data_IF_429040744962
#
_entry.id   IF_429040744962
#
_cell.length_a   1.000
_cell.length_b   1.000
_cell.length_c   1.000
_cell.angle_alpha   90.00
_cell.angle_beta   90.00
_cell.angle_gamma   90.00
#
_symmetry.space_group_name_H-M   'P 1'
#
loop_
_entity.id
_entity.type
_entity.pdbx_description
1 polymer ?
#
# COMPACT_ATOMS: atom_id res chain seq x y z
N UNK A 1 2.79 -12.26 0.98
CA UNK A 1 2.53 -11.68 1.93
C UNK A 1 2.49 -12.91 2.80
N UNK A 2 1.22 -13.09 3.75
CA UNK A 2 0.64 -14.24 4.36
C UNK A 2 1.20 -15.42 4.50
N UNK A 3 1.06 -15.93 3.47
CA UNK A 3 1.07 -17.47 3.25
C UNK A 3 2.81 -18.17 2.39
N UNK A 4 3.18 -17.08 1.57
CA UNK A 4 3.81 -17.45 0.62
C UNK A 4 5.74 -16.75 1.14
N UNK A 5 5.74 -16.12 2.10
CA UNK A 5 6.81 -15.25 2.33
C UNK A 5 7.02 -14.04 1.14
N UNK A 6 6.09 -13.92 0.35
CA UNK A 6 6.48 -12.63 -0.24
C UNK A 6 6.75 -11.47 0.15
N UNK A 7 7.49 -10.69 -0.46
CA UNK A 7 7.85 -9.51 0.11
C UNK A 7 7.71 -8.51 -1.01
N UNK A 8 8.03 -7.14 -0.80
CA UNK A 8 8.21 -5.58 -1.15
C UNK A 8 9.09 -5.14 -0.99
N UNK A 9 9.65 -3.87 -2.04
CA UNK A 9 10.42 -2.87 -1.54
C UNK A 9 10.34 -2.27 -0.64
N UNK A 10 8.88 -1.66 0.34
CA UNK A 10 8.08 -0.98 0.49
C UNK A 10 8.06 -1.53 2.24
N UNK A 11 7.84 -2.95 1.96
CA UNK A 11 7.66 -3.76 3.49
C UNK A 11 9.55 -4.37 3.86
N UNK A 12 10.46 -4.29 3.22
CA UNK A 12 11.66 -4.84 2.73
C UNK A 12 12.05 -3.27 3.89
N UNK A 13 11.67 -2.02 3.23
CA UNK A 13 12.65 -1.28 3.62
C UNK A 13 11.79 -0.60 5.13
N UNK A 14 10.36 -0.76 4.70
CA UNK A 14 9.84 -0.84 6.29
C UNK A 14 10.65 -1.29 7.29
N UNK A 15 10.67 -2.49 7.30
CA UNK A 15 11.63 -3.89 8.54
C UNK A 15 12.92 -3.31 8.54
N UNK A 16 13.54 -2.99 7.67
CA UNK A 16 15.03 -2.91 8.03
C UNK A 16 15.42 -1.86 9.28
N UNK A 17 16.48 -2.23 10.04
CA UNK A 17 16.45 -1.41 11.50
C UNK A 17 17.12 0.25 10.54
N UNK A 18 16.35 1.06 11.53
CA UNK A 18 16.88 2.48 10.95
C UNK A 18 18.56 2.69 10.89
N UNK A 19 18.90 2.02 11.85
CA UNK A 19 20.65 2.71 12.18
C UNK A 19 21.19 1.22 11.13
N UNK A 20 20.39 0.93 9.87
CA UNK A 20 20.95 0.04 9.43
C UNK A 20 20.52 0.49 8.12
N UNK A 21 19.76 1.13 8.04
CA UNK A 21 19.57 1.38 6.27
C UNK A 21 20.54 2.05 5.51
N UNK A 22 20.75 1.50 3.96
CA UNK A 22 22.05 2.00 3.21
C UNK A 22 21.27 3.44 2.98
N UNK A 23 22.35 4.43 2.33
CA UNK A 23 21.92 5.53 1.70
C UNK A 23 20.54 5.28 0.78
N UNK A 24 20.54 4.13 -0.33
CA UNK A 24 19.63 3.96 -1.07
C UNK A 24 18.53 3.59 -0.62
N UNK A 25 17.88 3.05 0.67
CA UNK A 25 16.77 2.72 1.20
C UNK A 25 16.53 3.88 2.02
N UNK A 26 17.68 4.85 2.47
CA UNK A 26 16.73 5.79 3.55
C UNK A 26 16.41 6.87 2.42
N UNK A 27 16.75 7.08 1.19
CA UNK A 27 16.44 8.27 -0.08
C UNK A 27 15.18 7.24 -0.24
N UNK A 28 14.95 5.83 -0.59
CA UNK A 28 13.88 5.41 -0.49
C UNK A 28 12.60 5.63 -0.41
N UNK A 29 13.01 5.56 1.77
CA UNK A 29 12.07 6.03 2.44
C UNK A 29 11.78 7.48 2.31
N UNK A 30 12.29 8.44 2.17
CA UNK A 30 12.34 10.15 1.75
C UNK A 30 11.20 10.55 0.39
N UNK A 31 11.42 9.23 -0.30
CA UNK A 31 10.39 9.76 -1.47
C UNK A 31 8.99 9.13 -1.28
N UNK A 32 8.88 7.68 -0.89
CA UNK A 32 7.88 6.85 -1.16
C UNK A 32 7.44 6.86 0.23
N UNK A 33 7.29 7.46 1.62
CA UNK A 33 7.08 7.09 2.52
C UNK A 33 5.90 8.54 3.24
N UNK A 34 5.77 9.34 2.16
CA UNK A 34 5.11 10.26 1.90
C UNK A 34 3.96 10.55 1.01
N UNK A 35 3.98 9.21 0.43
CA UNK A 35 2.36 9.42 -0.91
C UNK A 35 1.56 8.58 -0.38
N UNK A 36 0.81 9.16 0.62
CA UNK A 36 -0.04 9.45 1.02
C UNK A 36 -0.98 10.68 1.01
N UNK A 37 -2.48 10.85 1.37
CA UNK A 37 -3.24 12.12 1.67
C UNK A 37 -2.16 13.17 2.87
N UNK A 38 -1.80 14.37 2.46
CA UNK A 38 -1.22 14.76 3.17
C UNK A 38 -2.06 15.68 4.09
N UNK A 39 -3.43 15.61 3.89
CA UNK A 39 -4.19 16.64 4.64
C UNK A 39 -4.89 15.78 5.50
N UNK A 40 -5.46 14.56 4.89
CA UNK A 40 -5.98 13.16 6.39
C UNK A 40 -4.87 12.53 7.04
N UNK A 41 -3.53 12.40 5.87
CA UNK A 41 -3.30 11.23 7.10
C UNK A 41 -1.99 11.50 7.67
N UNK A 42 -1.11 12.96 6.98
CA UNK A 42 0.42 13.22 7.81
C UNK A 42 -0.42 14.51 8.60
N UNK A 43 -0.85 15.65 8.37
CA UNK A 43 -1.56 16.85 8.73
C UNK A 43 -2.04 16.28 10.10
N UNK A 44 -2.86 15.34 10.40
CA UNK A 44 -3.36 15.59 11.69
C UNK A 44 -2.45 14.88 12.95
N UNK A 45 -1.51 14.08 12.38
CA UNK A 45 -0.46 13.52 13.33
C UNK A 45 0.96 14.66 13.72
N UNK A 46 1.14 15.78 14.80
CA UNK A 46 2.56 16.31 14.69
C UNK A 46 3.80 15.75 14.72
N UNK A 47 4.13 14.88 14.89
CA UNK A 47 5.53 14.33 14.49
C UNK A 47 5.64 13.68 12.95
N UNK A 48 4.20 13.15 12.02
CA UNK A 48 4.62 12.73 10.66
C UNK A 48 4.66 14.24 9.86
N UNK A 49 3.71 15.01 10.36
CA UNK A 49 3.90 16.44 9.91
C UNK A 49 5.14 17.18 9.73
N UNK A 50 5.85 17.71 11.05
CA UNK A 50 6.93 17.72 11.30
C UNK A 50 8.36 17.21 10.10
N UNK A 51 8.16 15.42 10.11
CA UNK A 51 9.22 14.76 8.73
C UNK A 51 8.83 15.42 7.60
N UNK A 52 7.65 15.42 7.53
CA UNK A 52 7.00 15.75 5.69
C UNK A 52 7.24 17.06 5.50
N UNK A 53 7.71 18.19 6.63
CA UNK A 53 7.73 19.57 5.73
C UNK A 53 9.78 19.24 6.24
N UNK A 54 10.22 18.71 7.28
CA UNK A 54 11.80 18.50 6.88
C UNK A 54 11.79 17.76 5.65
N UNK A 55 11.20 17.08 4.75
CA UNK A 55 11.78 16.19 3.71
C UNK A 55 11.87 17.13 2.57
N UNK A 56 10.47 18.49 2.62
CA UNK A 56 10.82 19.12 1.97
C UNK A 56 10.36 18.98 -0.11
N UNK A 57 9.46 17.80 0.28
CA UNK A 57 9.03 17.50 -1.04
C UNK A 57 8.78 18.29 -2.10
N UNK A 58 9.02 18.19 -3.62
CA UNK A 58 9.05 18.61 -4.73
C UNK A 58 9.91 20.47 -4.65
N UNK A 59 10.88 20.31 -3.27
CA UNK A 59 11.60 21.17 -2.97
C UNK A 59 13.37 20.72 -3.23
N UNK A 60 13.49 19.57 -2.88
CA UNK A 60 14.47 19.17 -3.12
C UNK A 60 14.75 17.61 -2.89
N UNK A 61 15.87 16.99 -3.22
CA UNK A 61 15.78 15.40 -3.66
C UNK A 61 15.96 15.06 -2.33
N UNK A 62 15.90 13.25 -2.58
CA UNK A 62 15.67 12.90 -1.40
C UNK A 62 17.34 12.79 -0.51
N UNK A 63 18.18 12.85 -1.47
CA UNK A 63 19.74 12.62 -0.79
C UNK A 63 20.27 13.72 -0.34
N UNK A 64 19.17 15.35 -0.45
CA UNK A 64 19.95 16.54 0.01
C UNK A 64 19.06 16.52 0.77
N UNK A 65 17.62 16.04 0.90
CA UNK A 65 17.02 15.83 2.68
C UNK A 65 17.60 15.13 3.34
N UNK A 66 18.24 13.92 3.25
CA UNK A 66 18.49 12.97 3.79
C UNK A 66 19.78 13.46 4.75
N UNK A 67 20.61 14.37 4.91
CA UNK A 67 21.51 14.81 5.64
C UNK A 67 20.87 15.63 6.46
N UNK A 68 19.74 16.21 6.77
CA UNK A 68 19.14 16.46 7.84
C UNK A 68 18.40 15.54 8.78
N UNK A 69 18.02 14.02 8.37
CA UNK A 69 17.82 13.29 9.13
C UNK A 69 18.60 11.94 9.41
N UNK A 70 18.07 11.81 10.90
CA UNK A 70 18.76 10.97 12.09
C UNK A 70 17.84 9.82 11.88
N UNK A 71 18.84 8.95 12.39
CA UNK A 71 17.88 7.35 12.69
C UNK A 71 16.80 7.30 13.53
N UNK A 72 16.45 8.27 14.24
CA UNK A 72 14.82 8.40 14.45
C UNK A 72 14.10 8.91 14.13
N UNK A 73 14.20 9.91 13.34
CA UNK A 73 13.43 10.81 12.66
C UNK A 73 12.87 9.00 10.96
N UNK A 74 14.50 9.04 10.92
CA UNK A 74 14.02 7.51 9.39
C UNK A 74 12.75 6.31 10.64
N UNK A 75 13.16 6.01 11.49
CA UNK A 75 12.38 5.05 12.25
C UNK A 75 10.99 5.91 12.33
N UNK A 76 10.49 6.66 12.91
CA UNK A 76 9.30 7.78 13.33
C UNK A 76 8.79 7.69 11.65
N UNK A 77 9.37 7.61 10.49
CA UNK A 77 8.97 8.09 9.41
C UNK A 77 8.11 6.14 9.08
N UNK A 78 9.35 5.39 9.00
CA UNK A 78 8.81 4.17 9.16
C UNK A 78 7.67 3.80 9.40
N UNK A 79 7.20 3.90 10.90
CA UNK A 79 6.16 3.78 11.90
C UNK A 79 5.03 4.93 11.33
N UNK A 80 4.84 5.98 10.99
CA UNK A 80 4.24 6.97 11.03
C UNK A 80 3.15 6.23 9.48
N UNK A 81 3.92 6.50 8.46
CA UNK A 81 3.79 5.95 7.08
C UNK A 81 2.89 4.20 7.06
N UNK A 82 3.29 3.25 8.11
CA UNK A 82 2.30 2.06 8.13
C UNK A 82 1.82 2.47 9.45
N UNK A 83 1.35 3.13 10.32
CA UNK A 83 -0.02 3.16 11.00
C UNK A 83 -0.99 3.84 10.31
N UNK A 84 -0.72 4.73 9.66
CA UNK A 84 -1.61 5.71 9.05
C UNK A 84 -2.51 4.57 7.45
N UNK A 85 -1.83 3.37 7.29
CA UNK A 85 -2.52 2.75 6.77
C UNK A 85 -3.60 1.60 7.61
N UNK A 86 -3.54 1.74 8.96
CA UNK A 86 -4.05 0.94 9.36
C UNK A 86 -5.96 1.30 9.43
N UNK A 87 -6.85 0.56 9.29
CA UNK A 87 -8.19 1.23 9.31
C UNK A 87 -8.63 1.33 11.12
N UNK A 88 -9.09 2.85 11.10
CA UNK A 88 -9.39 3.16 12.62
C UNK A 88 -10.09 2.25 13.40
N UNK A 89 -10.81 1.58 12.99
CA UNK A 89 -11.50 0.50 13.72
C UNK A 89 -10.53 -0.99 14.30
N UNK A 90 -9.20 -0.85 13.55
CA UNK A 90 -8.43 -2.07 14.58
C UNK A 90 -7.70 -1.03 15.75
N UNK A 91 -7.53 0.03 15.78
CA UNK A 91 -7.10 0.76 17.33
C UNK A 91 -8.28 0.52 18.17
N UNK A 92 -9.55 0.91 17.58
CA UNK A 92 -10.44 0.66 19.04
C UNK A 92 -10.67 -0.76 19.45
N UNK A 93 -10.04 -1.85 19.00
CA UNK A 93 -10.84 -3.43 18.83
C UNK A 93 -8.90 -4.03 19.44
N UNK A 94 -7.66 -2.97 19.30
CA UNK A 94 -6.36 -3.43 19.96
C UNK A 94 -5.10 -2.34 20.52
N UNK A 95 -5.40 -2.79 21.44
CA UNK A 95 -5.08 -2.19 22.67
C UNK A 95 -3.49 -1.10 22.24
N UNK A 96 -2.98 -2.37 21.54
CA UNK A 96 -0.98 -2.24 21.89
C UNK A 96 -1.32 -1.42 20.43
N UNK A 97 -1.94 -1.44 19.31
CA UNK A 97 -1.67 -0.41 18.12
C UNK A 97 -2.62 0.99 18.40
N UNK A 98 -3.33 0.94 19.29
CA UNK A 98 -3.61 2.21 19.94
C UNK A 98 -2.55 3.40 20.63
N UNK A 99 -1.67 2.16 21.25
CA UNK A 99 -0.67 2.97 22.74
C UNK A 99 0.49 3.44 21.82
N UNK A 100 0.91 2.31 20.52
CA UNK A 100 1.40 2.84 19.87
C UNK A 100 1.51 4.69 18.74
N UNK A 101 0.05 4.06 18.35
CA UNK A 101 -0.33 5.43 17.90
C UNK A 101 -0.36 7.01 18.61
N UNK A 102 -0.80 6.69 19.87
CA UNK A 102 -0.77 7.83 21.24
C UNK A 102 0.69 8.10 21.22
N UNK A 103 1.15 7.49 21.39
CA UNK A 103 2.75 7.91 21.31
C UNK A 103 3.60 8.78 20.71
N UNK A 104 2.99 8.37 19.52
CA UNK A 104 3.31 9.43 18.52
C UNK A 104 4.77 9.98 17.91
N UNK A 105 5.51 9.12 18.58
CA UNK A 105 7.27 9.13 18.32
C UNK A 105 8.04 8.62 19.18
N UNK A 106 9.38 8.65 18.69
CA UNK A 106 10.24 8.03 19.06
C UNK A 106 9.77 6.26 19.46
N UNK A 107 9.66 5.71 19.04
CA UNK A 107 9.44 3.85 18.98
C UNK A 107 10.97 3.62 18.75
N UNK A 108 10.90 2.25 19.62
CA UNK A 108 12.18 1.72 19.56
C UNK A 108 11.95 0.73 17.85
N UNK A 109 12.92 0.22 17.94
CA UNK A 109 12.63 -1.44 16.77
C UNK A 109 12.03 -2.24 16.67
N UNK A 110 11.70 -2.90 17.82
CA UNK A 110 11.04 -3.46 18.42
C UNK A 110 9.61 -3.64 18.19
N UNK A 111 9.44 -2.17 18.89
CA UNK A 111 7.62 -1.37 18.47
C UNK A 111 7.38 -1.20 17.05
N UNK A 112 8.72 -1.24 16.45
CA UNK A 112 8.24 -1.17 14.85
C UNK A 112 7.97 -2.34 13.91
N UNK A 113 9.12 -3.15 14.75
CA UNK A 113 8.48 -4.83 14.32
C UNK A 113 6.99 -5.35 15.05
N UNK A 114 6.89 -4.98 15.82
CA UNK A 114 5.50 -5.39 16.55
C UNK A 114 4.14 -4.37 15.84
N UNK A 115 4.22 -3.18 15.20
CA UNK A 115 3.62 -2.38 14.11
C UNK A 115 2.92 -3.60 12.71
N UNK A 116 4.34 -3.73 12.56
CA UNK A 116 4.52 -4.69 10.95
C UNK A 116 4.21 -6.08 11.28
N UNK A 117 4.17 -6.66 12.48
CA UNK A 117 3.16 -8.02 12.76
C UNK A 117 2.14 -7.94 12.75
N UNK A 118 1.52 -6.61 13.37
CA UNK A 118 0.09 -6.52 13.67
C UNK A 118 -0.93 -6.49 12.19
N UNK A 119 -0.23 -5.32 11.31
CA UNK A 119 -0.62 -5.57 10.06
C UNK A 119 -0.69 -6.92 9.10
N UNK A 120 0.46 -8.01 9.55
CA UNK A 120 -0.04 -9.02 9.37
C UNK A 120 -0.63 -9.73 9.50
N UNK A 121 -1.16 -9.78 11.18
CA UNK A 121 -2.11 -10.65 11.96
C UNK A 121 -3.74 -10.19 11.14
N UNK A 122 -4.21 -8.75 10.57
CA UNK A 122 -5.13 -8.23 10.05
C UNK A 122 -5.21 -8.48 8.76
N UNK A 123 -3.88 -8.67 8.07
CA UNK A 123 -4.11 -9.45 7.04
C UNK A 123 -4.60 -10.49 6.82
N UNK A 124 -4.33 -11.71 7.81
CA UNK A 124 -4.34 -12.63 7.59
C UNK A 124 -5.81 -13.58 7.93
N UNK A 125 -6.76 -12.07 8.69
CA UNK A 125 -7.94 -12.35 8.70
C UNK A 125 -9.22 -11.78 7.21
N UNK A 126 -8.41 -11.36 6.81
CA UNK A 126 -9.16 -10.93 5.44
C UNK A 126 -10.03 -11.88 4.67
N UNK A 127 -9.39 -12.74 4.14
CA UNK A 127 -10.35 -13.86 3.49
C UNK A 127 -10.39 -14.53 4.15
N UNK A 128 -10.26 -15.36 5.28
CA UNK A 128 -11.37 -16.00 6.59
C UNK A 128 -12.18 -15.55 6.38
N UNK A 129 -12.41 -14.03 7.34
CA UNK A 129 -13.92 -13.50 7.13
C UNK A 129 -14.60 -13.20 6.47
N UNK A 130 -13.97 -12.91 4.77
CA UNK A 130 -15.11 -13.12 3.71
C UNK A 130 -15.45 -14.35 3.25
N UNK A 131 -14.90 -15.40 3.54
CA UNK A 131 -15.23 -16.69 3.24
C UNK A 131 -16.74 -17.09 4.49
N UNK A 132 -16.55 -16.80 5.82
CA UNK A 132 -17.29 -17.14 6.75
C UNK A 132 -18.59 -16.12 6.18
N UNK A 133 -18.28 -14.30 6.23
CA UNK A 133 -19.35 -13.93 5.58
C UNK A 133 -20.58 -14.31 4.33
N UNK A 134 -19.69 -14.75 3.95
CA UNK A 134 -20.68 -15.62 2.52
C UNK A 134 -20.92 -16.91 2.84
N UNK A 135 -20.62 -17.84 3.57
CA UNK A 135 -20.76 -18.98 4.05
C UNK A 135 -22.41 -18.66 4.90
N UNK A 136 -22.12 -17.65 5.91
CA UNK A 136 -23.41 -17.30 6.41
C UNK A 136 -24.36 -16.53 6.11
N UNK A 137 -24.54 -16.43 4.44
CA UNK A 137 -25.37 -15.83 3.39
C UNK A 137 -25.63 -14.11 3.77
N UNK A 138 -24.81 -13.59 4.61
CA UNK A 138 -24.48 -12.02 5.13
C UNK A 138 -24.08 -11.04 4.00
N UNK A 139 -23.12 -11.91 2.61
CA UNK A 139 -22.76 -11.24 1.82
C UNK A 139 -22.97 -12.35 0.33
N UNK A 140 -22.37 -11.44 -0.53
CA UNK A 140 -22.62 -12.06 -1.89
C UNK A 140 -20.83 -11.95 -2.40
N UNK A 141 -20.25 -13.15 -3.14
CA UNK A 141 -18.65 -12.48 -3.54
C UNK A 141 -18.79 -12.75 -4.79
N UNK A 142 -18.37 -11.69 -6.01
CA UNK A 142 -18.15 -11.51 -6.95
C UNK A 142 -16.75 -11.57 -7.04
N UNK A 143 -16.22 -12.03 -8.71
CA UNK A 143 -15.36 -11.93 -9.15
C UNK A 143 -15.15 -10.90 -10.85
N UNK A 144 -13.86 -10.37 -11.13
CA UNK A 144 -13.38 -9.28 -12.05
C UNK A 144 -12.34 -10.26 -13.14
N UNK A 145 -12.61 -9.83 -14.08
CA UNK A 145 -10.92 -10.53 -14.67
C UNK A 145 -9.82 -10.69 -14.40
N UNK A 146 -9.19 -11.45 -14.17
CA UNK A 146 -7.97 -12.15 -13.46
C UNK A 146 -6.90 -11.54 -13.23
N UNK A 147 -6.79 -10.51 -13.39
CA UNK A 147 -5.51 -9.27 -13.56
C UNK A 147 -5.76 -7.68 -13.79
N UNK A 148 -7.76 -7.71 -13.80
CA UNK A 148 -8.15 -6.65 -14.11
C UNK A 148 -7.95 -5.91 -14.96
N UNK A 149 -7.63 -6.67 -16.38
CA UNK A 149 -7.40 -6.11 -18.16
C UNK A 149 -8.84 -5.01 -18.16
N UNK A 150 -8.91 -3.96 -18.82
CA UNK A 150 -9.60 -2.95 -19.56
C UNK A 150 -10.31 -4.51 -20.52
N UNK A 151 -10.68 -5.11 -20.09
CA UNK A 151 -11.10 -6.58 -21.52
C UNK A 151 -11.93 -5.69 -23.14
N UNK A 152 -12.41 -4.29 -22.85
CA UNK A 152 -13.12 -3.87 -23.86
C UNK A 152 -11.78 -3.40 -24.88
N UNK A 153 -11.03 -2.87 -24.35
CA UNK A 153 -9.87 -2.55 -25.37
C UNK A 153 -8.38 -3.98 -25.68
N UNK A 154 -8.76 -5.01 -24.98
CA UNK A 154 -7.91 -6.44 -25.75
C UNK A 154 -8.93 -6.72 -26.45
N UNK A 155 -9.84 -6.34 -26.73
CA UNK A 155 -11.42 -7.46 -27.83
C UNK A 155 -11.10 -6.27 -28.87
N UNK A 156 -11.21 -4.66 -28.47
CA UNK A 156 -11.11 -3.53 -29.60
C UNK A 156 -10.51 -2.82 -29.23
N UNK A 157 -9.50 -2.09 -29.40
CA UNK A 157 -8.65 -0.41 -28.78
C UNK A 157 -9.58 0.43 -29.09
N UNK A 158 -10.56 0.42 -30.34
CA UNK A 158 -11.12 1.49 -30.76
C UNK A 158 -12.11 1.60 -29.78
N UNK A 159 -12.64 0.39 -28.90
CA UNK A 159 -13.41 0.63 -28.04
C UNK A 159 -13.31 1.79 -26.99
N UNK A 160 -12.19 2.53 -26.85
CA UNK A 160 -11.92 3.62 -25.97
C UNK A 160 -12.60 5.07 -26.62
N UNK A 161 -12.89 5.14 -27.60
CA UNK A 161 -13.74 6.06 -28.09
C UNK A 161 -15.01 6.40 -27.96
N UNK A 162 -15.61 5.14 -27.80
CA UNK A 162 -17.13 5.27 -26.97
C UNK A 162 -17.14 6.00 -25.37
N UNK A 163 -16.26 6.02 -24.85
CA UNK A 163 -16.06 6.75 -23.41
C UNK A 163 -14.92 8.14 -24.06
N UNK A 164 -14.54 8.75 -25.15
CA UNK A 164 -13.70 9.44 -25.31
C UNK A 164 -13.26 9.36 -26.82
N UNK A 165 -13.93 10.17 -27.75
CA UNK A 165 -14.21 9.94 -29.22
C UNK A 165 -13.12 10.39 -29.94
N UNK A 166 -12.58 11.58 -29.51
CA UNK A 166 -11.22 12.72 -30.18
C UNK A 166 -10.08 11.56 -29.30
N UNK A 167 -9.83 10.43 -28.61
CA UNK A 167 -8.83 9.65 -28.25
C UNK A 167 -8.05 9.00 -29.26
N UNK A 168 -6.62 9.45 -29.29
CA UNK A 168 -5.32 9.04 -30.03
C UNK A 168 -5.66 7.55 -29.82
N UNK A 169 -5.60 6.80 -30.94
CA UNK A 169 -5.18 5.54 -30.95
C UNK A 169 -3.80 4.62 -30.97
N UNK A 170 -3.32 4.25 -30.25
CA UNK A 170 -1.63 3.21 -30.35
C UNK A 170 -1.79 2.77 -32.46
N UNK A 171 -1.05 2.72 -32.65
CA UNK A 171 -0.55 2.54 -34.15
C UNK A 171 -0.79 0.90 -34.28
N UNK A 172 -0.68 -0.14 -33.00
CA UNK A 172 -0.78 -1.55 -33.19
C UNK A 172 -2.57 -1.73 -32.75
N UNK A 173 -3.16 -2.19 -33.65
CA UNK A 173 -4.99 -2.13 -33.07
C UNK A 173 -5.05 -3.76 -33.35
N UNK A 174 -4.09 -4.77 -32.99
CA UNK A 174 -4.65 -5.74 -32.89
C UNK A 174 -6.04 -6.25 -31.32
N UNK A 175 -6.22 -7.41 -31.81
CA UNK A 175 -7.30 -8.20 -31.20
C UNK A 175 -6.78 -9.12 -30.66
N UNK A 176 -7.08 -9.21 -28.71
CA UNK A 176 -6.66 -10.32 -28.08
C UNK A 176 -7.72 -11.26 -27.31
N UNK A 177 -8.48 -11.88 -28.61
CA UNK A 177 -9.85 -12.16 -27.70
C UNK A 177 -9.44 -13.78 -27.02
N UNK A 178 -8.40 -14.53 -26.78
CA UNK A 178 -7.80 -15.58 -26.39
C UNK A 178 -7.18 -14.93 -24.99
N UNK A 179 -6.80 -14.10 -24.75
CA UNK A 179 -6.32 -13.11 -23.74
C UNK A 179 -7.89 -12.78 -22.78
N UNK A 180 -8.63 -12.20 -23.19
CA UNK A 180 -10.10 -11.99 -22.84
C UNK A 180 -10.59 -13.12 -22.13
N UNK A 181 -10.71 -14.25 -23.25
CA UNK A 181 -11.13 -15.78 -22.38
C UNK A 181 -10.44 -16.06 -21.53
N UNK A 182 -9.07 -16.06 -21.68
CA UNK A 182 -7.81 -16.27 -20.48
C UNK A 182 -8.48 -15.77 -18.80
N UNK A 183 -8.96 -14.52 -19.48
CA UNK A 183 -8.93 -13.41 -18.04
C UNK A 183 -10.08 -13.95 -17.31
N UNK A 184 -11.31 -14.28 -18.27
CA UNK A 184 -12.73 -14.48 -17.48
C UNK A 184 -12.32 -16.31 -17.02
N UNK A 185 -11.84 -16.99 -17.58
CA UNK A 185 -11.89 -18.71 -17.46
C UNK A 185 -10.75 -18.90 -16.18
N UNK A 186 -9.81 -17.48 -16.00
CA UNK A 186 -9.03 -17.81 -14.80
C UNK A 186 -9.81 -17.47 -13.99
N UNK A 187 -10.53 -15.93 -14.04
CA UNK A 187 -11.05 -15.53 -13.15
C UNK A 187 -12.28 -16.49 -12.12
N UNK A 188 -12.98 -17.00 -12.88
CA UNK A 188 -14.33 -18.11 -12.44
C UNK A 188 -13.67 -19.30 -11.99
N UNK A 189 -11.84 -19.93 -12.47
CA UNK A 189 -11.74 -20.96 -12.07
C UNK A 189 -10.83 -20.63 -10.40
N UNK A 190 -10.65 -19.47 -10.25
CA UNK A 190 -9.88 -18.96 -9.11
C UNK A 190 -11.02 -18.64 -8.05
N UNK A 191 -12.27 -17.78 -8.31
CA UNK A 191 -13.29 -17.75 -7.81
C UNK A 191 -14.03 -19.05 -6.67
N UNK A 192 -13.91 -20.13 -7.40
CA UNK A 192 -14.60 -21.17 -7.06
C UNK A 192 -13.54 -22.05 -6.05
#
# INVERSE_FOLDING_TARGET
YTERGGSDRHLDVSRAPAGSLSESDACYLLDHFFMVNAEHMIRPWPRYHDLFQKRGLGRETAEQALRRFNERDLRDLQVWNNLTWIHPLAFERDADLRDLRDKGRNWSEHEKQSLLDKQFEILKQIVPLHRQLAESGQIELTTTPFYHPILPLLQDKRSARQAMPECPLPKALESYPDDVETHLRRAVAYHR
#
